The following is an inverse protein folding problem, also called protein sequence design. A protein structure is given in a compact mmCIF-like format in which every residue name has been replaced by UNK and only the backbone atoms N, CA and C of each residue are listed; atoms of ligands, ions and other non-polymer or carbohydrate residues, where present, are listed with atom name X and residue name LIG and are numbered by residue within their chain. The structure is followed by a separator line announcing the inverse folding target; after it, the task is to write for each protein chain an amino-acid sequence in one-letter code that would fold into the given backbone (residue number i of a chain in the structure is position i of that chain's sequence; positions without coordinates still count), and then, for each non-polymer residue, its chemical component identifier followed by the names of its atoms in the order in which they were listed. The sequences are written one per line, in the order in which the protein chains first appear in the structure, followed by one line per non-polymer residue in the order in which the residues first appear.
data_IF_172002052951
#
_entry.id   IF_172002052951
#
_cell.length_a   1.000
_cell.length_b   1.000
_cell.length_c   1.000
_cell.angle_alpha   90.00
_cell.angle_beta   90.00
_cell.angle_gamma   90.00
#
_symmetry.space_group_name_H-M   'P 1'
#
loop_
_entity.id
_entity.type
_entity.pdbx_description
1 polymer ?
#
# COMPACT_ATOMS: atom_id res chain seq x y z
N UNK A 1 -17.50 5.65 17.43
CA UNK A 1 -17.13 4.47 16.86
C UNK A 1 -16.01 4.61 15.95
N UNK A 2 -14.57 4.37 16.07
CA UNK A 2 -13.60 5.07 15.35
C UNK A 2 -13.85 3.85 14.22
N UNK A 3 -14.13 4.20 13.03
CA UNK A 3 -13.97 3.41 11.85
C UNK A 3 -12.69 2.57 11.93
N UNK A 4 -13.23 1.29 11.53
CA UNK A 4 -12.09 0.02 11.50
C UNK A 4 -11.60 0.88 10.15
N UNK A 5 -10.26 1.55 9.71
CA UNK A 5 -9.31 1.49 8.84
C UNK A 5 -8.81 0.22 7.87
N UNK A 6 -9.26 -0.26 6.71
CA UNK A 6 -9.46 -1.29 5.81
C UNK A 6 -7.84 -1.31 5.02
N UNK A 7 -7.29 -2.15 5.48
CA UNK A 7 -5.85 -2.70 5.24
C UNK A 7 -5.92 -3.53 4.26
N UNK A 8 -5.32 -2.97 2.89
CA UNK A 8 -4.92 -3.62 1.67
C UNK A 8 -3.43 -4.46 1.84
N UNK A 9 -3.31 -5.58 2.02
CA UNK A 9 -2.57 -6.79 1.80
C UNK A 9 -1.64 -6.72 0.52
N UNK A 10 -0.60 -6.97 0.54
CA UNK A 10 0.45 -7.10 -0.39
C UNK A 10 -0.12 -7.96 -1.70
N UNK A 11 -0.04 -8.86 -1.16
CA UNK A 11 -1.21 -9.55 -2.82
C UNK A 11 -2.10 -8.98 -3.77
N UNK A 12 -3.43 -8.30 -2.42
CA UNK A 12 -4.86 -7.34 -3.36
C UNK A 12 -3.94 -6.26 -3.72
N UNK A 13 -2.80 -5.82 -3.23
CA UNK A 13 -2.08 -4.57 -3.83
C UNK A 13 -1.07 -5.17 -4.99
N UNK A 14 -0.65 -5.65 -5.03
CA UNK A 14 -0.04 -6.66 -6.59
C UNK A 14 -1.04 -6.54 -7.55
N UNK A 15 -2.31 -6.93 -6.99
CA UNK A 15 -3.49 -7.33 -8.23
C UNK A 15 -4.05 -5.98 -8.42
N UNK A 16 -4.26 -4.96 -7.52
CA UNK A 16 -4.73 -3.41 -7.88
C UNK A 16 -4.02 -2.57 -8.74
N UNK A 17 -2.54 -2.90 -8.93
CA UNK A 17 -1.52 -2.31 -9.52
C UNK A 17 -0.89 -3.04 -10.74
N UNK A 18 -1.31 -4.23 -10.85
CA UNK A 18 -0.95 -4.88 -11.77
C UNK A 18 0.05 -4.97 -12.19
N UNK A 19 1.29 -5.13 -10.95
CA UNK A 19 2.46 -5.46 -11.14
C UNK A 19 2.86 -7.02 -10.42
N UNK A 20 4.25 -6.63 -10.16
CA UNK A 20 4.99 -7.76 -9.52
C UNK A 20 4.99 -7.06 -8.03
N UNK A 21 5.12 -8.42 -6.79
CA UNK A 21 5.78 -7.65 -5.79
C UNK A 21 7.20 -7.19 -5.66
N UNK A 22 8.45 -7.24 -6.40
CA UNK A 22 9.54 -6.98 -6.48
C UNK A 22 9.71 -5.12 -7.27
N UNK A 23 8.40 -5.23 -8.07
CA UNK A 23 7.66 -3.81 -8.55
C UNK A 23 7.77 -2.51 -7.83
N UNK A 24 6.55 -3.35 -6.90
CA UNK A 24 5.84 -2.58 -5.49
C UNK A 24 6.73 -2.04 -4.73
N UNK A 25 7.89 -3.21 -4.16
CA UNK A 25 8.69 -2.77 -3.23
C UNK A 25 9.45 -1.82 -3.95
N UNK A 26 10.08 -1.51 -5.24
CA UNK A 26 10.90 -0.84 -5.93
C UNK A 26 10.37 0.31 -5.63
N UNK A 27 8.77 0.65 -5.86
CA UNK A 27 8.17 2.11 -6.09
C UNK A 27 8.41 2.48 -4.61
N UNK A 28 7.90 1.61 -3.53
CA UNK A 28 8.13 2.10 -2.53
C UNK A 28 9.08 2.93 -1.96
N UNK A 29 10.36 1.93 -2.08
CA UNK A 29 11.83 2.12 -2.28
C UNK A 29 12.10 3.92 -2.58
N UNK A 30 11.67 3.82 -4.14
CA UNK A 30 12.34 5.08 -4.49
C UNK A 30 11.15 6.08 -3.86
N UNK A 31 10.33 6.44 -3.26
CA UNK A 31 9.24 6.75 -2.94
C UNK A 31 8.13 7.30 -3.93
N UNK A 32 8.01 6.55 -4.70
CA UNK A 32 7.26 6.97 -5.54
C UNK A 32 6.14 6.28 -5.67
N UNK A 33 5.70 5.88 -4.41
CA UNK A 33 4.77 5.11 -3.98
C UNK A 33 4.66 5.33 -2.30
N UNK A 34 3.30 4.59 -2.37
CA UNK A 34 2.68 5.04 -0.51
C UNK A 34 3.20 4.26 0.34
N UNK A 35 3.74 5.00 1.26
CA UNK A 35 4.75 3.87 2.92
C UNK A 35 3.98 2.98 3.05
N UNK A 36 4.08 1.31 3.36
CA UNK A 36 3.54 0.47 3.64
C UNK A 36 3.45 0.39 5.52
N UNK A 37 2.08 0.46 6.24
CA UNK A 37 2.08 -0.08 7.18
C UNK A 37 3.35 -0.65 7.96
N UNK A 38 3.79 -1.09 8.53
CA UNK A 38 4.59 -1.61 9.50
C UNK A 38 4.53 -1.95 10.94
N UNK A 39 4.29 -3.48 10.72
CA UNK A 39 4.33 -3.83 12.88
C UNK A 39 5.34 -4.45 12.81
N UNK A 40 6.41 -4.19 14.14
CA UNK A 40 7.04 -5.51 14.22
C UNK A 40 7.83 -6.06 13.16
N UNK A 41 8.82 -4.78 12.26
CA UNK A 41 9.39 -5.24 11.20
C UNK A 41 8.63 -5.78 10.10
N UNK A 42 7.64 -5.90 10.41
CA UNK A 42 7.07 -6.53 9.46
C UNK A 42 5.39 -5.46 8.27
N UNK A 43 5.23 -5.88 7.26
CA UNK A 43 4.56 -5.02 6.64
C UNK A 43 3.34 -5.62 6.62
N UNK A 44 2.14 -4.69 7.08
CA UNK A 44 1.35 -4.91 6.84
C UNK A 44 0.24 -5.31 6.03
N UNK A 45 0.18 -4.02 5.30
CA UNK A 45 -0.17 -3.44 4.19
C UNK A 45 -0.13 -2.03 3.74
N UNK A 46 -0.99 -1.38 3.30
CA UNK A 46 -0.73 -0.15 3.09
C UNK A 46 -2.97 0.42 3.60
N UNK A 47 -2.69 1.39 4.33
CA UNK A 47 -4.66 1.82 4.66
C UNK A 47 -4.97 2.49 3.14
N UNK A 48 -6.02 1.37 3.01
CA UNK A 48 -7.08 1.92 1.95
C UNK A 48 -7.36 3.72 1.47
N UNK A 49 -7.34 4.26 2.58
CA UNK A 49 -7.48 5.62 2.73
C UNK A 49 -6.42 6.20 1.73
N UNK A 50 -5.24 5.77 2.17
CA UNK A 50 -4.21 6.40 1.61
C UNK A 50 -3.68 5.81 0.19
N UNK A 51 -4.60 4.38 -0.24
CA UNK A 51 -4.18 3.95 -1.40
C UNK A 51 -5.27 5.24 -2.50
N UNK A 52 -6.59 5.87 -2.18
CA UNK A 52 -7.47 6.57 -2.28
C UNK A 52 -6.89 7.56 -2.83
N UNK A 53 -6.36 8.35 -1.97
CA UNK A 53 -5.69 9.31 -1.80
C UNK A 53 -4.29 9.72 -2.60
N UNK A 54 -4.52 8.23 -2.72
CA UNK A 54 -2.84 8.30 -4.26
C UNK A 54 -3.25 8.63 -5.16
N UNK A 55 -4.28 7.15 -5.90
CA UNK A 55 -5.16 7.61 -6.93
C UNK A 55 -5.69 8.59 -7.19
N UNK A 56 -6.14 9.89 -5.93
CA UNK A 56 -6.56 10.82 -6.97
C UNK A 56 -5.50 11.89 -7.40
N UNK A 57 -4.19 11.73 -7.18
CA UNK A 57 -2.86 12.73 -7.72
C UNK A 57 -2.84 12.05 -8.64
N UNK A 58 -3.42 11.48 -9.58
CA UNK A 58 -3.57 10.80 -11.05
C UNK A 58 -4.80 11.99 -11.79
#
# INVERSE_FOLDING_TARGET
MYPVERIIRIDEMMQLLRVSRSTLYRRVKSGSFIKPVTINNKTKGWKQSDYERWLSQF
#
